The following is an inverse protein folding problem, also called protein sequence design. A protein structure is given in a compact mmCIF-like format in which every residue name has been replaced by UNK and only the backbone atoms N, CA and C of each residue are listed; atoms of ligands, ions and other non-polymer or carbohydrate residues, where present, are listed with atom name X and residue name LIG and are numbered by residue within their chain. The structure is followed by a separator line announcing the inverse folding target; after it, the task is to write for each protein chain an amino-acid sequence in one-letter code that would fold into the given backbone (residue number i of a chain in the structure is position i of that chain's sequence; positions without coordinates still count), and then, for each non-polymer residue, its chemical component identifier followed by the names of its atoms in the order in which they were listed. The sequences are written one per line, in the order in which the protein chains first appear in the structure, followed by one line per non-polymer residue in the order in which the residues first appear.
data_IF_882537915195
#
_entry.id   IF_882537915195
#
_cell.length_a   1.000
_cell.length_b   1.000
_cell.length_c   1.000
_cell.angle_alpha   90.00
_cell.angle_beta   90.00
_cell.angle_gamma   90.00
#
_symmetry.space_group_name_H-M   'P 1'
#
loop_
_entity.id
_entity.type
_entity.pdbx_description
1 polymer ?
#
# COMPACT_ATOMS: atom_id res chain seq x y z
N UNK A 1 -8.50 -27.02 10.95
CA UNK A 1 -7.03 -26.16 10.51
C UNK A 1 -7.04 -24.74 10.08
N UNK A 2 -6.44 -23.23 10.33
CA UNK A 2 -6.65 -22.22 9.74
C UNK A 2 -6.23 -21.67 8.33
N UNK A 3 -7.11 -20.93 7.56
CA UNK A 3 -6.87 -20.60 6.27
C UNK A 3 -6.98 -18.99 6.48
N UNK A 4 -5.78 -18.67 5.68
CA UNK A 4 -5.39 -17.27 5.72
C UNK A 4 -5.90 -16.65 4.08
N UNK A 5 -6.43 -15.72 3.74
CA UNK A 5 -6.16 -14.83 2.76
C UNK A 5 -5.17 -13.71 3.03
N UNK A 6 -4.36 -13.24 2.29
CA UNK A 6 -3.65 -11.98 2.18
C UNK A 6 -3.38 -11.20 0.94
N UNK A 7 -3.93 -9.50 1.11
CA UNK A 7 -4.08 -9.07 -0.06
C UNK A 7 -3.30 -7.85 -0.13
N UNK A 8 -3.19 -7.57 -1.73
CA UNK A 8 -2.58 -6.09 -1.79
C UNK A 8 -3.58 -5.31 -1.27
N UNK A 9 -3.29 -3.54 -1.74
CA UNK A 9 -3.80 -2.45 -1.57
C UNK A 9 -4.36 -2.05 -2.61
N UNK A 10 -3.49 -1.25 -3.11
CA UNK A 10 -3.42 -0.03 -4.31
C UNK A 10 -3.48 -1.53 -5.86
N UNK A 11 -4.57 -1.04 -7.04
CA UNK A 11 -4.95 -1.65 -8.16
C UNK A 11 -5.26 -2.57 -7.85
N UNK A 12 -5.64 -3.41 -6.85
CA UNK A 12 -6.34 -4.24 -5.92
C UNK A 12 -7.25 -4.55 -5.60
N UNK A 13 -7.57 -3.70 -4.31
CA UNK A 13 -8.75 -2.95 -4.05
C UNK A 13 -9.17 -1.60 -3.58
N UNK A 14 -7.66 -0.93 -4.37
CA UNK A 14 -8.26 0.76 -4.45
C UNK A 14 -7.88 1.02 -5.66
N UNK A 15 -7.87 1.97 -6.03
CA UNK A 15 -7.13 2.66 -7.18
C UNK A 15 -8.21 4.05 -7.40
N UNK A 16 -6.97 4.98 -8.62
CA UNK A 16 -7.78 6.08 -8.44
C UNK A 16 -9.25 5.81 -9.83
N UNK A 17 -9.80 6.96 -10.14
CA UNK A 17 -11.18 7.01 -10.97
C UNK A 17 -10.94 7.10 -12.31
N UNK A 18 -11.18 6.31 -13.04
CA UNK A 18 -10.53 6.59 -14.40
C UNK A 18 -10.62 7.84 -15.21
N UNK A 19 -9.35 7.91 -15.37
CA UNK A 19 -9.42 9.45 -15.87
C UNK A 19 -8.16 10.50 -15.15
N UNK A 20 -7.79 9.89 -13.80
CA UNK A 20 -6.39 10.19 -13.05
C UNK A 20 -6.84 11.28 -12.09
N UNK A 21 -7.38 11.89 -12.13
CA UNK A 21 -7.00 13.40 -11.25
C UNK A 21 -7.20 13.61 -9.95
N UNK A 22 -7.69 12.27 -8.97
CA UNK A 22 -7.78 12.64 -7.77
C UNK A 22 -6.21 12.29 -6.90
N UNK A 23 -4.92 11.64 -7.84
CA UNK A 23 -3.54 11.66 -7.29
C UNK A 23 -3.03 12.94 -7.30
N UNK A 24 -3.41 13.25 -8.76
CA UNK A 24 -2.96 14.90 -9.14
C UNK A 24 -3.83 15.71 -8.06
N UNK A 25 -4.72 16.04 -8.16
CA UNK A 25 -5.54 16.74 -7.07
C UNK A 25 -4.72 16.82 -5.66
N UNK A 26 -4.58 15.15 -5.13
CA UNK A 26 -3.98 15.15 -4.14
C UNK A 26 -2.50 15.47 -3.40
N UNK A 27 -1.86 15.62 -4.74
CA UNK A 27 -0.21 16.30 -4.49
C UNK A 27 -0.28 17.50 -4.50
N UNK A 28 -1.59 18.25 -5.43
CA UNK A 28 -1.62 19.81 -5.74
C UNK A 28 -2.11 20.21 -4.03
N UNK A 29 -2.73 19.53 -3.50
CA UNK A 29 -4.00 19.64 -2.27
C UNK A 29 -2.39 19.83 -1.23
N UNK A 30 -1.28 18.25 -1.36
CA UNK A 30 0.00 18.63 -0.21
C UNK A 30 0.84 19.28 -0.95
N UNK A 31 1.18 19.93 -2.13
CA UNK A 31 1.77 21.02 -2.47
C UNK A 31 1.50 22.42 -1.43
N UNK A 32 0.20 22.81 -1.90
CA UNK A 32 -0.52 23.87 -1.25
C UNK A 32 -0.13 23.78 0.32
N UNK A 33 -0.53 23.02 0.99
CA UNK A 33 -0.61 23.02 2.85
C UNK A 33 1.29 22.89 2.98
N UNK A 34 1.96 22.61 2.40
CA UNK A 34 3.42 22.40 2.48
C UNK A 34 4.09 23.90 2.51
N UNK A 35 3.47 24.39 1.23
CA UNK A 35 4.00 25.59 0.68
C UNK A 35 3.62 26.78 2.14
N UNK A 36 2.65 26.64 2.50
CA UNK A 36 1.89 27.53 3.46
C UNK A 36 2.66 27.41 4.86
N UNK A 37 2.72 25.92 4.96
CA UNK A 37 3.64 25.77 6.35
C UNK A 37 5.00 26.11 6.35
N UNK A 38 5.73 26.15 5.28
CA UNK A 38 6.79 25.94 4.70
C UNK A 38 7.30 28.31 5.04
N UNK A 39 6.33 28.32 4.75
CA UNK A 39 6.35 30.36 4.60
C UNK A 39 6.23 30.98 6.17
N UNK A 40 5.24 29.65 6.54
CA UNK A 40 5.32 29.98 8.47
C UNK A 40 6.30 29.90 9.25
N UNK A 41 7.26 28.66 8.90
CA UNK A 41 8.56 29.07 9.33
C UNK A 41 10.19 29.39 8.29
N UNK A 42 9.35 30.86 7.84
CA UNK A 42 10.15 31.55 6.73
C UNK A 42 11.14 31.11 5.93
N UNK A 43 10.38 29.99 5.29
CA UNK A 43 11.12 29.31 3.96
C UNK A 43 10.45 29.33 2.81
N UNK A 44 10.91 30.50 1.93
CA UNK A 44 10.08 30.22 0.96
C UNK A 44 10.41 29.40 -0.64
N UNK A 45 9.55 28.88 -0.27
CA UNK A 45 10.30 27.82 -1.77
C UNK A 45 8.94 27.74 -2.89
N UNK A 46 8.94 28.12 -3.78
CA UNK A 46 7.78 27.91 -4.99
C UNK A 46 7.23 26.75 -4.90
N UNK A 47 5.80 26.61 -5.26
CA UNK A 47 4.55 25.46 -5.36
C UNK A 47 5.45 24.84 -6.48
N UNK A 48 5.75 25.44 -7.52
CA UNK A 48 6.54 24.21 -8.57
C UNK A 48 7.78 23.35 -8.11
N UNK A 49 8.14 23.96 -7.39
CA UNK A 49 9.42 23.38 -6.53
C UNK A 49 9.08 22.14 -5.61
N UNK A 50 8.07 22.30 -5.08
CA UNK A 50 7.40 21.68 -3.89
C UNK A 50 6.56 20.22 -4.85
N UNK A 51 6.11 20.66 -6.01
CA UNK A 51 5.03 20.14 -6.32
C UNK A 51 6.27 18.54 -6.91
N UNK A 52 7.72 19.44 -7.73
CA UNK A 52 8.33 18.37 -8.64
C UNK A 52 8.97 17.65 -7.34
N UNK A 53 9.19 18.15 -6.25
CA UNK A 53 9.73 17.37 -5.35
C UNK A 53 8.97 16.75 -5.00
N UNK A 54 7.62 16.52 -4.45
CA UNK A 54 6.79 15.11 -4.53
C UNK A 54 6.91 14.08 -5.38
N UNK A 55 6.87 14.82 -6.84
CA UNK A 55 7.11 13.62 -8.00
C UNK A 55 7.75 12.72 -7.90
N UNK A 56 9.09 13.28 -7.60
CA UNK A 56 10.55 12.88 -7.27
C UNK A 56 10.84 12.01 -6.51
N UNK A 57 10.69 12.55 -4.92
CA UNK A 57 9.92 11.36 -4.11
C UNK A 57 9.55 9.69 -4.15
N UNK A 58 8.33 10.34 -5.04
CA UNK A 58 7.33 9.01 -5.30
C UNK A 58 7.93 7.98 -6.29
N UNK A 59 9.10 8.28 -7.03
CA UNK A 59 10.06 7.96 -8.34
C UNK A 59 10.57 7.41 -7.15
N UNK A 60 11.67 7.79 -6.37
CA UNK A 60 12.29 7.19 -5.68
C UNK A 60 11.63 6.47 -4.66
N UNK A 61 10.81 6.32 -3.84
CA UNK A 61 10.48 5.52 -2.90
C UNK A 61 9.80 3.94 -3.67
N UNK A 62 8.88 4.16 -5.17
CA UNK A 62 8.73 3.28 -5.80
C UNK A 62 10.17 2.38 -6.71
N UNK A 63 11.15 3.08 -6.79
CA UNK A 63 12.48 2.69 -7.00
C UNK A 63 13.10 1.80 -6.12
N UNK A 64 12.85 2.15 -4.58
CA UNK A 64 13.25 1.63 -3.20
C UNK A 64 12.30 -0.10 -3.35
N UNK A 65 10.89 0.17 -3.30
CA UNK A 65 9.89 -1.19 -3.62
C UNK A 65 10.31 -1.78 -4.42
N UNK A 66 10.87 -1.81 -5.87
CA UNK A 66 11.28 -3.02 -6.82
C UNK A 66 12.32 -3.12 -6.47
N UNK A 67 13.20 -2.91 -4.72
CA UNK A 67 14.43 -3.70 -3.98
C UNK A 67 13.99 -4.37 -2.82
N UNK A 68 12.50 -4.01 -2.58
CA UNK A 68 12.37 -4.94 -1.52
C UNK A 68 12.90 -4.12 -0.10
N UNK A 69 12.50 -2.51 -0.38
CA UNK A 69 13.31 -1.52 0.39
C UNK A 69 12.66 -0.57 0.68
N UNK A 70 12.07 0.01 2.37
CA UNK A 70 11.06 1.79 1.74
C UNK A 70 12.05 2.49 3.30
N UNK A 71 11.48 3.03 3.56
CA UNK A 71 11.62 4.08 4.92
C UNK A 71 10.83 4.64 5.36
N UNK A 72 11.03 4.51 6.89
CA UNK A 72 9.86 4.87 7.78
C UNK A 72 9.33 6.21 6.78
N UNK A 73 7.74 6.46 7.28
CA UNK A 73 6.89 7.55 7.01
C UNK A 73 7.85 9.07 7.12
N UNK A 74 7.90 9.68 8.26
CA UNK A 74 8.70 10.78 8.09
C UNK A 74 10.07 10.94 8.09
N UNK A 75 10.91 9.65 7.56
CA UNK A 75 11.83 10.15 7.17
C UNK A 75 11.89 10.27 5.33
N UNK A 76 10.78 9.40 5.05
CA UNK A 76 10.35 9.87 3.48
C UNK A 76 9.82 11.33 3.49
N UNK A 77 9.10 12.00 4.17
CA UNK A 77 8.74 13.29 4.90
C UNK A 77 10.01 14.09 4.49
N UNK A 78 10.93 13.92 5.32
CA UNK A 78 12.35 14.93 5.76
C UNK A 78 12.92 14.48 3.87
N UNK A 79 13.70 13.25 3.29
CA UNK A 79 13.80 13.11 2.16
C UNK A 79 13.33 13.90 0.92
N UNK A 80 11.63 14.11 1.11
CA UNK A 80 11.00 15.13 0.21
C UNK A 80 11.20 16.22 0.26
N UNK A 81 11.45 16.97 1.89
CA UNK A 81 11.61 18.38 2.12
C UNK A 81 13.50 18.66 2.05
N UNK A 82 14.28 17.77 1.86
CA UNK A 82 15.13 18.20 1.53
C UNK A 82 15.33 18.22 0.46
N UNK A 83 14.64 17.83 -0.55
CA UNK A 83 14.57 17.09 -2.25
C UNK A 83 14.14 18.91 -3.00
N UNK A 84 13.24 19.61 -1.86
CA UNK A 84 13.05 21.24 -1.98
C UNK A 84 13.85 22.03 -1.42
N UNK A 85 14.86 21.67 -0.43
CA UNK A 85 16.01 22.66 -0.25
C UNK A 85 16.63 21.80 0.62
N UNK A 86 17.90 21.47 0.19
CA UNK A 86 19.31 20.83 0.78
C UNK A 86 19.40 21.21 2.93
N UNK A 87 19.00 20.31 3.15
CA UNK A 87 19.30 20.83 5.04
C UNK A 87 18.35 21.50 5.51
N UNK A 88 16.92 21.29 4.77
CA UNK A 88 15.71 21.97 4.75
C UNK A 88 15.17 21.08 6.39
N UNK A 89 14.84 19.97 6.25
CA UNK A 89 15.07 19.07 7.60
C UNK A 89 15.75 19.46 8.75
N UNK A 90 16.61 19.64 8.90
CA UNK A 90 17.37 19.90 9.99
C UNK A 90 17.05 21.27 10.79
N UNK A 91 16.72 22.49 9.47
CA UNK A 91 16.82 23.73 10.00
C UNK A 91 15.43 24.01 10.51
N UNK A 92 14.42 23.05 9.88
CA UNK A 92 13.14 23.53 10.70
C UNK A 92 13.16 22.83 11.81
N UNK A 93 14.13 21.11 11.58
CA UNK A 93 13.90 20.72 12.89
C UNK A 93 12.86 19.18 12.74
N UNK A 94 12.59 18.41 13.86
CA UNK A 94 12.23 16.95 13.49
C UNK A 94 10.66 17.15 13.89
N UNK A 95 10.40 17.91 15.21
CA UNK A 95 9.15 18.20 15.15
C UNK A 95 7.85 19.36 14.00
N UNK A 96 8.72 20.11 13.53
CA UNK A 96 8.25 20.59 12.16
C UNK A 96 8.21 19.79 11.11
N UNK A 97 9.06 18.62 10.87
CA UNK A 97 9.30 17.56 10.12
C UNK A 97 7.81 16.70 10.66
N UNK A 98 7.43 16.10 11.50
CA UNK A 98 6.33 15.54 12.07
C UNK A 98 5.14 16.17 11.78
N UNK A 99 4.84 17.48 11.55
CA UNK A 99 3.85 18.53 11.55
C UNK A 99 3.63 18.50 9.81
N UNK A 100 4.25 18.40 9.27
CA UNK A 100 4.38 18.77 7.85
C UNK A 100 3.75 17.20 7.58
N UNK A 101 4.25 16.45 8.14
CA UNK A 101 3.99 14.47 7.71
C UNK A 101 2.45 14.66 8.17
N UNK A 102 1.87 14.90 8.87
CA UNK A 102 0.15 14.97 9.63
C UNK A 102 -0.59 16.03 8.63
N UNK A 103 0.15 17.11 8.30
CA UNK A 103 -0.76 17.72 7.25
C UNK A 103 -0.84 17.76 6.24
N UNK A 104 -0.02 16.78 5.41
CA UNK A 104 -0.08 16.43 4.22
C UNK A 104 -0.42 14.75 4.31
N UNK A 105 -0.91 14.29 5.04
CA UNK A 105 -1.54 12.88 5.24
C UNK A 105 -2.90 13.57 5.27
N UNK A 106 -3.60 14.76 5.84
CA UNK A 106 -4.84 15.22 5.92
C UNK A 106 -5.26 15.67 4.10
N UNK A 107 -4.46 15.67 2.96
CA UNK A 107 -4.56 15.38 1.71
C UNK A 107 -5.20 14.02 0.81
N UNK A 108 -4.73 12.76 1.79
CA UNK A 108 -5.21 11.84 1.81
C UNK A 108 -7.02 11.65 1.89
N UNK A 109 -7.29 11.76 3.28
CA UNK A 109 -8.46 11.88 3.67
C UNK A 109 -9.36 13.06 3.13
N UNK A 110 -9.07 14.15 2.56
CA UNK A 110 -9.70 15.16 1.91
C UNK A 110 -9.79 14.31 0.56
N UNK A 111 -9.30 13.48 -0.27
CA UNK A 111 -9.03 13.38 -1.55
C UNK A 111 -8.86 12.06 -1.33
N UNK A 112 -9.97 10.89 -0.85
CA UNK A 112 -9.08 9.70 -0.57
C UNK A 112 -9.24 8.34 -2.18
N UNK A 113 -8.77 7.70 -2.37
CA UNK A 113 -8.31 7.26 -3.17
C UNK A 113 -9.86 5.85 -3.60
N UNK A 114 -9.96 5.94 -4.90
CA UNK A 114 -11.58 5.33 -5.08
C UNK A 114 -11.22 3.70 -4.72
N UNK A 115 -12.51 3.17 -3.70
CA UNK A 115 -12.56 1.36 -3.66
C UNK A 115 -13.40 0.90 -4.80
N UNK A 116 -12.23 0.05 -5.28
CA UNK A 116 -13.41 -0.67 -6.79
C UNK A 116 -14.40 -1.16 -5.85
N UNK A 117 -15.32 -1.27 -6.93
CA UNK A 117 -17.08 -1.51 -6.97
C UNK A 117 -17.00 -3.00 -6.08
N UNK A 118 -16.66 -3.95 -6.42
CA UNK A 118 -16.50 -5.50 -6.07
C UNK A 118 -15.87 -5.83 -4.96
N UNK A 119 -14.99 -4.70 -4.05
CA UNK A 119 -14.39 -5.27 -2.96
C UNK A 119 -14.20 -4.91 -1.84
N UNK A 120 -15.70 -4.29 -1.81
CA UNK A 120 -16.71 -4.95 -0.36
C UNK A 120 -17.51 -5.91 -0.67
N UNK A 121 -18.11 -6.42 -1.16
CA UNK A 121 -18.83 -7.61 -1.57
C UNK A 121 -17.63 -8.81 -1.59
N UNK A 122 -16.54 -8.88 -1.97
CA UNK A 122 -15.27 -9.82 -2.24
C UNK A 122 -15.21 -10.04 -0.62
N UNK A 123 -14.90 -8.89 -0.21
CA UNK A 123 -13.99 -8.93 1.20
C UNK A 123 -15.22 -9.67 2.55
N UNK A 124 -16.29 -9.27 2.04
CA UNK A 124 -17.50 -9.42 2.92
C UNK A 124 -17.88 -11.01 2.22
N UNK A 125 -17.46 -11.63 1.65
CA UNK A 125 -17.79 -13.29 1.41
C UNK A 125 -16.79 -13.84 1.89
N UNK A 126 -15.48 -13.98 1.85
CA UNK A 126 -13.74 -13.87 2.23
C UNK A 126 -14.39 -14.19 3.78
N UNK A 127 -14.85 -13.05 4.27
CA UNK A 127 -15.17 -13.03 6.06
C UNK A 127 -16.22 -13.93 6.29
N UNK A 128 -17.35 -14.13 5.33
CA UNK A 128 -18.10 -15.24 5.70
C UNK A 128 -18.02 -16.15 5.73
N UNK A 129 -17.14 -16.54 4.71
CA UNK A 129 -15.88 -18.14 4.60
C UNK A 129 -15.47 -18.44 5.32
N UNK A 130 -15.09 -17.24 6.48
CA UNK A 130 -14.11 -18.02 7.47
C UNK A 130 -13.02 -17.74 7.32
N UNK A 131 -12.37 -17.73 6.49
CA UNK A 131 -10.92 -16.71 6.43
C UNK A 131 -10.19 -15.83 7.32
N UNK A 132 -9.53 -15.90 7.73
CA UNK A 132 -8.22 -14.74 8.60
C UNK A 132 -8.04 -14.22 7.60
N UNK A 133 -8.09 -12.63 7.34
CA UNK A 133 -7.05 -11.38 6.59
C UNK A 133 -6.58 -10.92 7.07
N UNK A 134 -5.84 -10.81 6.22
CA UNK A 134 -4.68 -9.90 6.59
C UNK A 134 -4.48 -8.82 5.25
N UNK A 135 -4.02 -8.04 5.47
CA UNK A 135 -3.32 -6.36 4.05
C UNK A 135 -1.97 -6.40 4.39
N UNK A 136 -1.26 -6.18 3.02
CA UNK A 136 0.11 -6.23 2.64
C UNK A 136 0.25 -4.98 1.56
N UNK A 137 0.68 -4.19 2.20
CA UNK A 137 0.66 -2.96 1.00
C UNK A 137 1.70 -2.08 0.98
N UNK A 138 2.88 -1.94 -0.23
CA UNK A 138 3.61 -1.05 -0.34
C UNK A 138 3.47 0.43 -0.40
N UNK A 139 3.65 1.82 0.39
CA UNK A 139 2.85 2.61 0.29
C UNK A 139 4.08 3.79 0.23
N UNK A 140 3.36 4.98 -0.32
CA UNK A 140 4.14 5.80 -0.49
C UNK A 140 4.35 6.76 0.52
N UNK A 141 3.83 8.40 0.20
CA UNK A 141 3.70 9.15 1.21
C UNK A 141 2.32 9.72 1.60
N UNK A 142 2.34 8.27 2.54
CA UNK A 142 0.68 8.58 3.00
C UNK A 142 1.16 7.46 4.23
N UNK A 143 1.00 7.87 5.80
CA UNK A 143 1.31 7.49 7.38
C UNK A 143 0.23 5.78 7.39
N UNK A 144 0.64 4.83 7.87
CA UNK A 144 0.04 3.70 8.33
C UNK A 144 -0.95 4.14 8.93
N UNK A 145 -0.67 5.40 9.82
CA UNK A 145 -1.97 5.38 10.74
C UNK A 145 -2.96 6.00 9.75
N UNK A 146 -2.99 6.70 8.82
CA UNK A 146 -3.69 7.79 8.11
C UNK A 146 -4.75 6.43 7.02
N UNK A 147 -3.75 5.53 6.90
CA UNK A 147 -4.64 4.20 6.12
C UNK A 147 -5.87 3.30 6.97
N UNK A 148 -5.06 3.42 8.07
CA UNK A 148 -5.83 2.90 9.25
C UNK A 148 -7.27 3.64 9.43
N UNK A 149 -7.00 4.85 9.60
CA UNK A 149 -7.95 5.88 9.86
C UNK A 149 -8.91 5.91 8.95
N UNK A 150 -8.75 5.84 7.89
CA UNK A 150 -9.71 5.77 6.44
C UNK A 150 -9.92 4.62 6.42
N UNK A 151 -9.51 3.15 6.17
CA UNK A 151 -10.25 1.73 6.47
C UNK A 151 -11.64 1.81 7.54
N UNK A 152 -10.69 2.48 8.87
CA UNK A 152 -12.16 2.54 9.87
C UNK A 152 -13.14 2.89 9.43
N UNK A 153 -13.03 4.82 8.62
CA UNK A 153 -13.56 5.70 8.60
C UNK A 153 -14.75 4.79 7.29
N UNK A 154 -14.03 3.73 6.42
CA UNK A 154 -14.65 3.31 5.41
C UNK A 154 -15.45 2.06 5.35
N UNK A 155 -15.27 1.47 7.09
CA UNK A 155 -15.73 0.22 7.71
C UNK A 155 -14.99 -0.70 6.90
N UNK A 156 -14.26 -0.76 6.33
CA UNK A 156 -12.92 -1.39 6.06
C UNK A 156 -12.43 -2.43 7.30
N UNK A 157 -11.86 -1.81 7.70
CA UNK A 157 -10.80 -2.30 9.14
C UNK A 157 -11.74 -3.37 9.85
N UNK A 158 -12.36 -3.85 9.65
CA UNK A 158 -13.30 -4.84 11.12
C UNK A 158 -12.97 -6.25 9.37
N UNK A 159 -12.11 -6.33 8.39
CA UNK A 159 -12.01 -7.34 7.78
C UNK A 159 -10.65 -8.00 7.93
N UNK A 160 -10.08 -7.16 7.96
CA UNK A 160 -8.54 -7.48 8.62
C UNK A 160 -7.94 -7.53 9.72
N UNK A 161 -7.42 -8.74 9.82
CA UNK A 161 -6.41 -8.88 11.81
C UNK A 161 -4.98 -8.30 11.58
N UNK A 162 -4.84 -8.31 10.75
CA UNK A 162 -3.98 -7.40 10.88
C UNK A 162 -3.32 -6.29 9.27
N UNK A 163 -2.50 -5.38 9.04
CA UNK A 163 -2.69 -4.33 8.20
C UNK A 163 -0.69 -4.37 8.08
N UNK A 164 -0.64 -4.69 7.36
CA UNK A 164 1.36 -4.72 7.01
C UNK A 164 1.51 -3.50 5.72
N UNK A 165 2.43 -2.56 6.94
CA UNK A 165 2.26 -1.24 5.46
C UNK A 165 4.10 -1.34 5.38
N UNK A 166 5.00 -1.09 4.15
CA UNK A 166 6.22 -1.32 4.44
C UNK A 166 6.91 0.12 4.68
N UNK A 167 6.13 1.39 4.48
CA UNK A 167 6.95 2.61 5.35
C UNK A 167 6.60 2.75 7.33
N UNK A 168 6.01 1.61 7.37
CA UNK A 168 5.91 1.35 8.66
C UNK A 168 7.18 0.45 8.74
N UNK A 169 7.22 -0.73 8.63
CA UNK A 169 8.63 -1.86 9.17
C UNK A 169 9.77 -1.14 8.39
N UNK A 170 9.67 -0.39 7.03
CA UNK A 170 11.69 -0.34 6.56
C UNK A 170 11.10 -1.63 5.51
N UNK A 171 10.18 -1.87 5.20
CA UNK A 171 10.52 -2.85 4.33
C UNK A 171 9.38 -3.71 3.68
N UNK A 172 9.73 -3.07 1.77
CA UNK A 172 8.65 -3.63 1.06
C UNK A 172 8.49 -4.55 0.03
N UNK A 173 7.60 -5.51 -0.07
CA UNK A 173 7.55 -6.47 -1.50
C UNK A 173 8.52 -5.90 -2.33
N UNK A 174 9.34 -6.83 -3.14
CA UNK A 174 9.26 -8.59 -2.84
C UNK A 174 9.76 -8.86 -2.01
N UNK A 175 10.20 -8.29 -0.86
CA UNK A 175 11.09 -9.28 0.14
C UNK A 175 10.09 -10.27 1.19
N UNK A 176 11.02 -11.51 1.37
CA UNK A 176 10.25 -12.20 1.85
C UNK A 176 9.50 -12.16 3.24
N UNK A 177 10.48 -11.18 4.20
CA UNK A 177 10.32 -10.91 5.56
C UNK A 177 9.04 -10.17 5.81
N UNK A 178 8.61 -9.06 4.67
CA UNK A 178 7.11 -8.23 4.68
C UNK A 178 6.20 -9.67 4.94
N UNK A 179 6.27 -10.32 4.08
CA UNK A 179 5.57 -11.42 3.98
C UNK A 179 5.17 -12.33 5.85
N UNK A 180 6.42 -12.65 6.05
CA UNK A 180 6.81 -13.43 7.18
C UNK A 180 6.21 -12.45 8.09
N UNK A 181 6.42 -11.25 8.45
CA UNK A 181 6.00 -10.78 9.64
C UNK A 181 4.30 -10.80 9.54
N UNK A 182 3.68 -10.70 8.41
CA UNK A 182 2.48 -10.47 8.02
C UNK A 182 1.51 -11.86 9.05
N UNK A 183 2.67 -13.13 8.28
CA UNK A 183 2.09 -14.24 8.93
C UNK A 183 2.26 -14.96 10.60
N UNK A 184 3.41 -14.17 10.46
CA UNK A 184 3.51 -14.22 12.55
C UNK A 184 2.58 -13.71 13.06
N UNK A 185 2.42 -12.68 12.76
CA UNK A 185 0.95 -12.07 13.40
C UNK A 185 -0.53 -12.90 13.27
N UNK A 186 -0.89 -13.59 12.14
CA UNK A 186 -2.08 -14.21 11.96
C UNK A 186 -1.55 -15.46 11.72
N UNK A 187 -0.75 -15.97 12.65
CA UNK A 187 -0.36 -17.06 13.15
C UNK A 187 -0.75 -18.54 11.97
N UNK A 188 -0.32 -18.34 11.00
CA UNK A 188 -1.08 -19.29 9.62
C UNK A 188 0.39 -19.86 9.25
N UNK A 189 0.96 -21.11 8.82
CA UNK A 189 1.50 -21.52 8.12
C UNK A 189 1.32 -21.18 6.52
N UNK A 190 2.54 -20.31 5.84
CA UNK A 190 2.55 -19.91 4.49
C UNK A 190 2.09 -21.00 3.04
N UNK A 191 1.80 -22.14 3.67
CA UNK A 191 1.16 -23.13 2.85
C UNK A 191 -0.53 -23.04 2.93
N UNK A 192 -1.22 -22.30 4.08
CA UNK A 192 -2.51 -22.19 4.23
C UNK A 192 -3.06 -20.73 3.66
N UNK A 193 -1.86 -19.85 3.47
CA UNK A 193 -2.52 -18.99 3.24
C UNK A 193 -2.31 -18.64 1.61
N UNK A 194 -2.92 -17.94 0.83
CA UNK A 194 -3.52 -17.20 -0.37
C UNK A 194 -3.15 -15.95 -0.17
N UNK A 195 -2.29 -15.23 -0.90
CA UNK A 195 -2.02 -13.68 -1.44
C UNK A 195 -2.12 -13.43 -2.52
N UNK A 196 -3.49 -12.38 -2.81
CA UNK A 196 -3.52 -11.72 -3.92
C UNK A 196 -3.27 -10.39 -4.46
N UNK A 197 -2.61 -10.26 -5.93
CA UNK A 197 -2.13 -8.78 -5.85
C UNK A 197 -1.93 -8.74 -7.68
N UNK A 198 -1.61 -7.63 -8.20
CA UNK A 198 -1.51 -7.07 -9.51
C UNK A 198 -0.47 -6.75 -10.01
N UNK A 199 0.74 -7.39 -8.97
CA UNK A 199 2.43 -7.08 -9.54
C UNK A 199 3.03 -8.32 -9.24
N UNK A 200 3.17 -8.69 -10.66
CA UNK A 200 4.07 -9.45 -10.85
C UNK A 200 5.47 -9.72 -10.23
N UNK A 201 5.72 -8.92 -9.83
CA UNK A 201 7.37 -8.60 -8.70
C UNK A 201 7.01 -8.34 -7.44
N UNK A 202 5.99 -7.48 -6.78
CA UNK A 202 5.66 -7.56 -5.61
C UNK A 202 4.97 -8.71 -5.21
N UNK A 203 3.92 -8.75 -5.35
CA UNK A 203 3.11 -9.62 -5.13
C UNK A 203 2.91 -11.39 -5.39
N UNK A 204 3.54 -11.53 -6.62
CA UNK A 204 3.40 -12.90 -7.18
C UNK A 204 4.77 -13.40 -6.82
N UNK A 205 6.02 -12.87 -7.49
CA UNK A 205 6.74 -13.29 -6.61
C UNK A 205 7.50 -13.31 -5.77
N UNK A 206 6.98 -11.91 -4.71
CA UNK A 206 7.40 -11.79 -3.49
C UNK A 206 6.82 -13.33 -2.76
N UNK A 207 5.37 -13.36 -2.77
CA UNK A 207 4.57 -14.44 -1.54
C UNK A 207 5.37 -15.64 -2.57
N UNK A 208 5.47 -15.89 -3.48
CA UNK A 208 5.87 -17.49 -3.95
C UNK A 208 7.44 -17.55 -3.17
N UNK A 209 8.15 -16.57 -2.57
CA UNK A 209 9.41 -17.11 -2.18
C UNK A 209 9.17 -18.04 -0.72
N UNK A 210 8.23 -17.87 -0.01
CA UNK A 210 7.87 -18.38 1.09
C UNK A 210 7.06 -19.54 1.31
N UNK A 211 6.44 -20.35 -0.16
CA UNK A 211 5.17 -21.03 -0.52
C UNK A 211 3.67 -20.95 -0.24
N UNK A 212 3.88 -19.48 0.05
CA UNK A 212 1.96 -18.51 -0.17
C UNK A 212 2.01 -18.84 -1.53
N UNK A 213 0.66 -19.49 -1.65
CA UNK A 213 -0.49 -19.78 -3.04
C UNK A 213 -0.86 -18.10 -3.28
N UNK A 214 -0.17 -18.07 -4.76
CA UNK A 214 -0.57 -16.85 -5.47
C UNK A 214 -1.37 -16.64 -6.44
N UNK A 215 -2.26 -15.53 -6.56
CA UNK A 215 -3.12 -14.76 -7.35
C UNK A 215 -3.38 -13.96 -7.98
N UNK A 216 -2.88 -14.15 -8.93
CA UNK A 216 -2.60 -12.88 -10.15
C UNK A 216 -3.69 -12.01 -10.55
N UNK A 217 -4.14 -10.91 -10.05
CA UNK A 217 -5.17 -10.18 -10.66
C UNK A 217 -4.74 -8.87 -11.69
N UNK A 218 -4.59 -9.93 -13.13
CA UNK A 218 -4.14 -9.27 -13.88
C UNK A 218 -4.54 -8.40 -15.05
N UNK A 219 -4.04 -7.58 -15.95
CA UNK A 219 -4.46 -6.36 -16.52
C UNK A 219 -3.47 -5.02 -16.03
N UNK A 220 -3.37 -4.94 -15.33
CA UNK A 220 -2.15 -3.94 -14.72
C UNK A 220 -0.71 -4.37 -15.00
N UNK A 221 -0.53 -5.63 -14.74
CA UNK A 221 1.18 -5.51 -15.02
C UNK A 221 1.59 -6.69 -16.40
N UNK A 222 1.99 -5.97 -17.57
CA UNK A 222 2.15 -6.62 -18.70
C UNK A 222 4.32 -7.29 -18.71
N UNK A 223 4.64 -7.38 -17.84
CA UNK A 223 5.66 -7.60 -17.43
C UNK A 223 5.73 -9.47 -17.58
N UNK A 224 6.86 -10.06 -18.29
CA UNK A 224 6.96 -11.35 -18.08
C UNK A 224 6.84 -12.09 -16.75
N UNK A 225 6.29 -12.59 -15.86
CA UNK A 225 6.82 -13.01 -14.72
C UNK A 225 7.37 -13.76 -14.13
N UNK A 226 8.17 -13.68 -13.37
CA UNK A 226 9.49 -14.60 -12.95
C UNK A 226 9.17 -15.26 -11.90
N UNK A 227 8.16 -15.64 -11.46
CA UNK A 227 7.64 -16.90 -11.05
C UNK A 227 5.95 -17.03 -11.53
N UNK A 228 5.79 -17.84 -11.91
CA UNK A 228 4.51 -18.73 -12.76
C UNK A 228 3.37 -18.11 -11.59
N UNK A 229 2.16 -17.50 -11.33
CA UNK A 229 1.41 -17.14 -10.45
C UNK A 229 0.59 -18.81 -10.43
N UNK A 230 -0.19 -19.47 -9.10
CA UNK A 230 -0.83 -20.53 -9.12
C UNK A 230 -2.24 -20.58 -9.83
N UNK A 231 -2.80 -19.34 -9.86
CA UNK A 231 -4.04 -18.99 -9.87
C UNK A 231 -4.01 -17.36 -10.91
N UNK A 232 -4.61 -17.07 -12.03
CA UNK A 232 -4.81 -16.19 -12.25
C UNK A 232 -6.39 -15.94 -12.65
N UNK A 233 -6.42 -14.63 -12.33
CA UNK A 233 -7.87 -13.85 -12.52
C UNK A 233 -8.15 -12.53 -13.31
N UNK A 234 -9.09 -12.08 -14.07
CA UNK A 234 -8.93 -11.11 -14.67
C UNK A 234 -9.99 -10.09 -13.55
N UNK A 235 -10.58 -10.37 -13.52
CA UNK A 235 -12.26 -9.62 -12.01
C UNK A 235 -11.79 -9.96 -10.93
N UNK A 236 -11.51 -8.95 -9.47
CA UNK A 236 -11.64 -9.06 -8.27
C UNK A 236 -13.18 -9.82 -7.87
N UNK A 237 -14.00 -10.05 -8.44
CA UNK A 237 -15.19 -11.19 -8.22
C UNK A 237 -15.24 -12.26 -8.33
N UNK A 238 -14.21 -13.00 -9.62
CA UNK A 238 -14.05 -14.24 -9.49
C UNK A 238 -13.12 -14.79 -8.39
N UNK A 239 -12.36 -14.33 -7.73
CA UNK A 239 -11.61 -14.37 -6.50
C UNK A 239 -12.54 -15.48 -5.25
N UNK A 240 -13.47 -14.89 -4.63
CA UNK A 240 -14.28 -15.77 -3.75
C UNK A 240 -14.89 -17.19 -4.64
N UNK A 241 -14.71 -17.49 -5.25
CA UNK A 241 -15.20 -19.02 -6.65
C UNK A 241 -13.87 -19.63 -6.11
N UNK A 242 -12.85 -19.05 -6.80
CA UNK A 242 -11.49 -19.87 -6.67
C UNK A 242 -11.40 -20.17 -5.25
N UNK A 243 -11.25 -19.07 -4.11
CA UNK A 243 -11.07 -19.45 -2.63
C UNK A 243 -11.67 -20.58 -2.11
N UNK A 244 -13.00 -20.53 -2.83
CA UNK A 244 -13.78 -22.00 -2.05
C UNK A 244 -13.71 -22.88 -3.47
N UNK A 245 -12.65 -23.34 -4.44
CA UNK A 245 -12.29 -24.40 -4.82
C UNK A 245 -10.54 -24.76 -4.17
N UNK A 246 -10.10 -23.67 -4.40
CA UNK A 246 -8.68 -24.03 -3.51
C UNK A 246 -8.99 -24.49 -2.04
N UNK A 247 -9.87 -24.04 -1.71
CA UNK A 247 -10.35 -24.55 0.03
C UNK A 247 -10.51 -25.99 0.20
N UNK A 248 -11.68 -26.71 -0.88
CA UNK A 248 -11.86 -27.84 -1.06
C UNK A 248 -10.13 -28.54 -1.89
N UNK A 249 -9.18 -28.37 -1.85
CA UNK A 249 -8.32 -29.09 -2.82
C UNK A 249 -7.58 -29.19 -1.11
N UNK A 250 -7.45 -28.67 -0.29
CA UNK A 250 -6.91 -28.74 1.05
C UNK A 250 -7.26 -29.57 2.35
N UNK A 251 -8.55 -29.88 1.68
CA UNK A 251 -9.39 -30.97 3.10
C UNK A 251 -9.30 -32.44 2.10
N UNK A 252 -9.21 -32.31 0.74
CA UNK A 252 -9.04 -33.78 0.44
C UNK A 252 -7.54 -34.47 0.54
#
# INVERSE_FOLDING_TARGET
MRLGITFDLWLTLIGEIEGGSQSVSRNLLRSEITQKKLLELKENISIEVITNSYKEISSIITSRHNHGEDKNYYKSVSDALNLMSPGISERIGLKEVENIGLLIDSAFLKIPPYIYKDTRSVLNEIHLMGFEMGLISNTGLTSPDTYRKWFNNEGLSKYFSVMMFSNEIGIAKPKDKIFLKTLEIMKIDPNFIMHIGDNLLTDIFGASQIGINTTWLSGQDNRKPITKPNFTISRLNEFPELVRNWRTTLIS
#
